data_IF_056116226568
#
_entry.id   IF_056116226568
#
_cell.length_a   1.000
_cell.length_b   1.000
_cell.length_c   1.000
_cell.angle_alpha   90.00
_cell.angle_beta   90.00
_cell.angle_gamma   90.00
#
_symmetry.space_group_name_H-M   'P 1'
#
loop_
_entity.id
_entity.type
_entity.pdbx_description
1 polymer ?
#
# COMPACT_ATOMS: atom_id res chain seq x y z
N UNK A 1 8.30 10.77 -22.03
CA UNK A 1 8.22 11.06 -20.38
C UNK A 1 7.01 11.25 -19.63
N UNK A 2 6.59 10.91 -18.77
CA UNK A 2 5.34 11.19 -18.08
C UNK A 2 5.62 12.30 -17.08
N UNK A 3 4.72 13.25 -17.55
CA UNK A 3 4.91 14.60 -16.90
C UNK A 3 3.99 14.32 -15.71
N UNK A 4 4.35 13.39 -15.29
CA UNK A 4 3.68 13.08 -13.47
C UNK A 4 4.32 14.24 -12.68
N UNK A 5 3.70 15.28 -12.33
CA UNK A 5 3.85 16.29 -11.00
C UNK A 5 3.92 15.44 -9.95
N UNK A 6 4.73 15.14 -9.18
CA UNK A 6 4.64 14.80 -7.96
C UNK A 6 4.30 15.80 -6.92
N UNK A 7 3.12 14.79 -6.20
CA UNK A 7 2.49 15.92 -4.95
C UNK A 7 2.94 16.13 -3.34
N UNK A 8 3.27 14.41 -3.13
CA UNK A 8 4.24 14.60 -1.79
C UNK A 8 4.70 13.45 -2.06
N UNK A 9 5.55 13.13 -0.93
CA UNK A 9 6.22 12.18 -0.56
C UNK A 9 6.05 11.12 0.96
N UNK A 10 5.74 10.48 1.13
CA UNK A 10 5.24 10.19 2.51
C UNK A 10 5.95 8.16 2.96
N UNK A 11 6.39 8.33 3.99
CA UNK A 11 7.89 7.22 4.62
C UNK A 11 7.17 7.22 6.06
N UNK A 12 7.65 5.96 6.56
CA UNK A 12 7.64 5.99 8.28
C UNK A 12 8.73 4.96 8.60
N UNK A 13 9.06 4.90 9.30
CA UNK A 13 9.70 3.37 10.31
C UNK A 13 8.64 2.30 10.45
N UNK A 14 8.86 0.91 10.32
CA UNK A 14 8.35 0.09 11.16
C UNK A 14 8.41 0.05 12.40
N UNK A 15 7.19 -0.64 13.10
CA UNK A 15 7.26 -0.73 13.98
C UNK A 15 7.72 -2.21 14.36
N UNK A 16 7.94 -2.30 15.82
CA UNK A 16 8.50 -3.92 16.31
C UNK A 16 8.13 -5.08 16.07
N UNK A 17 6.91 -4.93 15.82
CA UNK A 17 5.60 -5.86 15.45
C UNK A 17 5.93 -6.01 14.08
N UNK A 18 6.00 -4.89 13.22
CA UNK A 18 5.96 -4.98 11.46
C UNK A 18 6.94 -5.53 11.35
N UNK A 19 8.08 -5.15 12.11
CA UNK A 19 9.36 -5.94 11.47
C UNK A 19 9.30 -7.42 11.50
N UNK A 20 9.12 -8.04 11.70
CA UNK A 20 8.79 -9.49 11.87
C UNK A 20 7.85 -10.28 11.01
N UNK A 21 7.25 -9.40 9.96
CA UNK A 21 6.18 -9.20 8.70
C UNK A 21 6.60 -9.85 7.44
N UNK A 22 6.34 -11.35 6.70
CA UNK A 22 7.21 -11.16 5.79
C UNK A 22 6.79 -10.48 4.66
N UNK A 23 7.84 -9.66 3.36
CA UNK A 23 8.25 -8.92 2.73
C UNK A 23 6.86 -8.65 1.93
N UNK A 24 5.39 -9.01 1.75
CA UNK A 24 4.26 -9.22 1.04
C UNK A 24 3.39 -8.60 2.35
N UNK A 25 3.31 -8.44 3.24
CA UNK A 25 2.57 -8.24 4.51
C UNK A 25 3.14 -6.55 4.64
N UNK A 26 4.64 -6.07 4.74
CA UNK A 26 4.99 -5.36 5.07
C UNK A 26 5.28 -4.06 4.11
N UNK A 27 5.03 -4.78 2.72
CA UNK A 27 4.37 -3.57 1.16
C UNK A 27 2.59 -3.44 1.15
N UNK A 28 1.76 -4.11 2.00
CA UNK A 28 0.57 -4.00 2.34
C UNK A 28 0.59 -3.38 3.25
N UNK A 29 1.28 -3.50 4.15
CA UNK A 29 1.07 -1.87 5.45
C UNK A 29 1.74 -0.88 4.34
N UNK A 30 2.64 -0.60 3.73
CA UNK A 30 2.81 0.38 3.19
C UNK A 30 1.79 1.09 2.48
N UNK A 31 1.20 0.22 1.68
CA UNK A 31 0.40 0.65 0.61
C UNK A 31 -1.08 1.86 2.06
N UNK A 32 -1.50 0.43 2.82
CA UNK A 32 -2.51 0.82 3.83
C UNK A 32 -2.37 2.30 4.46
N UNK A 33 -1.04 2.25 4.73
CA UNK A 33 -0.18 3.76 5.63
C UNK A 33 -0.17 4.66 4.25
N UNK A 34 -0.26 4.70 3.30
CA UNK A 34 -0.32 5.44 2.16
C UNK A 34 -1.83 6.28 1.88
N UNK A 35 -2.76 5.02 1.82
CA UNK A 35 -4.35 5.30 1.59
C UNK A 35 -4.58 5.92 2.65
N UNK A 36 -4.22 5.52 4.41
CA UNK A 36 -4.51 6.29 5.60
C UNK A 36 -4.23 8.06 5.67
N UNK A 37 -2.96 8.50 5.27
CA UNK A 37 -2.33 9.80 5.30
C UNK A 37 -2.89 10.27 4.34
N UNK A 38 -3.30 9.93 3.08
CA UNK A 38 -3.72 10.69 2.38
C UNK A 38 -5.47 10.79 1.48
N UNK A 39 -6.22 10.11 2.67
CA UNK A 39 -7.20 9.74 2.77
C UNK A 39 -8.02 10.63 2.46
N UNK A 40 -7.75 12.29 2.81
CA UNK A 40 -8.44 13.20 2.61
C UNK A 40 -8.46 13.64 0.72
N UNK A 41 -7.16 12.95 0.19
CA UNK A 41 -7.40 13.17 -1.21
C UNK A 41 -7.55 12.07 -1.81
N UNK A 42 -7.38 11.03 -1.38
CA UNK A 42 -8.17 9.99 -2.38
C UNK A 42 -9.63 9.00 -1.79
N UNK A 43 -10.37 9.67 -0.94
CA UNK A 43 -11.75 9.14 -0.58
C UNK A 43 -12.77 9.52 -1.58
N UNK A 44 -13.04 8.79 -2.40
CA UNK A 44 -14.71 8.45 -3.25
C UNK A 44 -13.80 9.08 -4.63
N UNK A 45 -12.72 8.53 -4.91
CA UNK A 45 -12.36 8.99 -6.54
C UNK A 45 -11.25 7.05 -6.94
N UNK A 46 -11.18 7.29 -8.11
CA UNK A 46 -10.19 5.88 -8.02
C UNK A 46 -9.19 6.18 -8.14
N UNK A 47 -8.31 5.57 -7.74
CA UNK A 47 -7.09 5.11 -7.33
C UNK A 47 -5.91 4.18 -8.02
N UNK A 48 -5.11 4.45 -8.84
CA UNK A 48 -4.37 2.99 -9.17
C UNK A 48 -2.94 3.43 -8.31
N UNK A 49 -2.25 2.29 -8.04
CA UNK A 49 -1.33 1.99 -6.85
C UNK A 49 0.00 0.83 -7.56
N UNK A 50 0.60 1.74 -7.89
CA UNK A 50 1.74 0.82 -8.52
C UNK A 50 2.49 0.42 -7.51
N UNK A 51 2.79 -1.16 -7.68
CA UNK A 51 3.74 -1.51 -6.61
C UNK A 51 4.59 -2.57 -7.42
N UNK A 52 5.44 -3.12 -7.18
CA UNK A 52 6.82 -3.85 -7.49
C UNK A 52 6.17 -5.62 -7.38
N UNK A 53 5.53 -5.52 -6.48
CA UNK A 53 5.01 -7.04 -5.95
C UNK A 53 4.37 -7.27 -6.58
N UNK A 54 3.77 -8.52 -7.35
CA UNK A 54 2.93 -9.12 -8.15
C UNK A 54 1.98 -9.91 -6.81
N UNK A 55 1.94 -10.20 -5.99
CA UNK A 55 1.04 -10.27 -4.75
C UNK A 55 -0.11 -9.97 -4.96
N UNK A 56 0.74 -8.33 -4.46
CA UNK A 56 -0.46 -7.87 -4.24
C UNK A 56 -1.78 -7.66 -4.88
N UNK A 57 -1.52 -8.09 -6.29
CA UNK A 57 -2.78 -7.73 -7.55
C UNK A 57 -4.06 -8.84 -6.81
N UNK A 58 -3.44 -9.67 -6.06
CA UNK A 58 -4.78 -10.73 -5.76
C UNK A 58 -5.37 -10.48 -4.48
N UNK A 59 -4.97 -9.27 -3.65
CA UNK A 59 -5.55 -8.55 -2.35
C UNK A 59 -6.80 -8.63 -2.41
N UNK A 60 -7.25 -8.30 -3.58
CA UNK A 60 -8.67 -7.74 -4.13
C UNK A 60 -9.73 -9.17 -4.80
N UNK A 61 -8.94 -10.40 -5.11
CA UNK A 61 -8.74 -11.24 -5.99
C UNK A 61 -9.34 -12.89 -5.12
N UNK A 62 -8.63 -12.92 -3.81
CA UNK A 62 -8.62 -13.92 -3.21
C UNK A 62 -9.47 -13.83 -2.24
N UNK A 63 -10.48 -14.62 -2.12
CA UNK A 63 -11.54 -15.12 -1.37
C UNK A 63 -11.37 -14.87 0.21
N UNK A 64 -10.37 -15.95 0.90
CA UNK A 64 -9.70 -15.68 1.53
C UNK A 64 -8.14 -15.17 1.71
N UNK A 65 -8.12 -13.88 1.82
CA UNK A 65 -6.76 -13.37 2.50
C UNK A 65 -6.90 -14.31 3.72
N UNK A 66 -5.14 -14.77 4.10
CA UNK A 66 -5.05 -15.50 5.37
C UNK A 66 -4.55 -14.29 6.36
N UNK A 67 -5.98 -14.18 7.15
CA UNK A 67 -5.74 -13.46 7.98
C UNK A 67 -4.93 -14.32 9.65
N UNK A 68 -3.95 -14.53 9.86
CA UNK A 68 -3.17 -15.24 10.43
C UNK A 68 -3.28 -14.47 11.56
#
# INVERSE_FOLDING_TARGET
MQNVKVIAYASRKLTVHEKNYPTHDLELVAVVFALKIWRHYLYGVHVDVFTDHKNLQYVFSQKDINLR
#
